data_IF_476615739988
#
_entry.id   IF_476615739988
#
_cell.length_a   1.000
_cell.length_b   1.000
_cell.length_c   1.000
_cell.angle_alpha   90.00
_cell.angle_beta   90.00
_cell.angle_gamma   90.00
#
_symmetry.space_group_name_H-M   'P 1'
#
loop_
_entity.id
_entity.type
_entity.pdbx_description
1 polymer ?
#
# COMPACT_ATOMS: atom_id res chain seq x y z
N UNK A 1 -5.92 9.85 -9.42
CA UNK A 1 -5.48 8.50 -10.43
C UNK A 1 -6.62 7.61 -10.55
N UNK A 2 -6.83 6.59 -11.36
CA UNK A 2 -7.64 5.69 -11.54
C UNK A 2 -6.94 4.82 -11.86
N UNK A 3 -7.32 3.17 -11.11
CA UNK A 3 -6.46 2.21 -10.76
C UNK A 3 -6.48 1.24 -12.37
N UNK A 4 -6.48 -0.05 -12.32
CA UNK A 4 -6.75 -0.67 -13.09
C UNK A 4 -8.64 -1.31 -13.11
N UNK A 5 -9.03 -1.77 -11.65
CA UNK A 5 -9.87 -2.00 -11.11
C UNK A 5 -10.87 -0.60 -11.16
N UNK A 6 -10.58 0.59 -12.20
CA UNK A 6 -11.86 1.27 -11.91
C UNK A 6 -11.83 2.56 -10.98
N UNK A 7 -11.45 2.20 -9.61
CA UNK A 7 -10.95 3.19 -8.50
C UNK A 7 -10.46 4.45 -8.90
N UNK A 8 -11.44 5.40 -8.58
CA UNK A 8 -10.50 6.57 -8.64
C UNK A 8 -9.83 7.27 -7.60
N UNK A 9 -8.99 7.41 -7.30
CA UNK A 9 -7.67 7.52 -5.65
C UNK A 9 -7.72 8.94 -5.95
N UNK A 10 -8.23 9.89 -5.15
CA UNK A 10 -7.90 10.98 -4.60
C UNK A 10 -7.16 11.42 -3.57
N UNK A 11 -6.23 12.80 -3.27
CA UNK A 11 -5.22 12.72 -1.90
C UNK A 11 -6.68 13.60 -1.24
N UNK A 12 -6.53 13.36 0.62
CA UNK A 12 -7.85 13.96 0.72
C UNK A 12 -7.28 14.75 1.65
N UNK A 13 -8.29 16.67 1.68
CA UNK A 13 -7.71 17.44 2.17
C UNK A 13 -7.40 17.22 3.31
N UNK A 14 -6.49 18.08 4.06
CA UNK A 14 -5.68 17.96 5.04
C UNK A 14 -5.59 16.57 5.60
N UNK A 15 -5.14 15.64 5.11
CA UNK A 15 -5.00 14.13 5.34
C UNK A 15 -4.02 13.87 4.51
N UNK A 16 -3.05 12.94 5.02
CA UNK A 16 -1.61 11.72 3.97
C UNK A 16 -3.09 10.81 3.78
N UNK A 17 -2.80 10.37 2.06
CA UNK A 17 -3.63 9.13 1.73
C UNK A 17 -2.76 8.40 1.06
N UNK A 18 -2.86 7.17 1.96
CA UNK A 18 -1.79 5.91 1.70
C UNK A 18 -2.45 5.00 0.85
N UNK A 19 -1.50 4.47 -0.11
CA UNK A 19 -2.02 3.74 -1.13
C UNK A 19 -1.48 2.29 -1.21
N UNK A 20 -1.97 1.39 -1.42
CA UNK A 20 -1.16 0.01 -1.42
C UNK A 20 -1.77 -0.32 -2.84
N UNK A 21 -1.06 -1.64 -3.35
CA UNK A 21 -1.37 -2.36 -4.49
C UNK A 21 -0.37 -3.25 -4.66
N UNK A 22 -1.06 -4.58 -5.31
CA UNK A 22 0.09 -5.27 -6.07
C UNK A 22 1.36 -4.82 -7.11
N UNK A 23 2.08 -4.57 -6.87
CA UNK A 23 3.80 -4.10 -7.70
C UNK A 23 2.77 -4.12 -9.35
N UNK A 24 3.24 -5.43 -10.09
CA UNK A 24 2.85 -5.99 -11.34
C UNK A 24 1.41 -5.79 -11.41
N UNK A 25 0.68 -5.02 -10.86
CA UNK A 25 -0.52 -4.61 -11.43
C UNK A 25 -1.04 -3.37 -11.36
N UNK A 26 -0.96 -2.71 -10.65
CA UNK A 26 -1.18 -1.19 -10.30
C UNK A 26 0.15 -0.33 -10.09
N UNK A 27 0.77 -0.71 -8.68
CA UNK A 27 1.49 0.57 -8.08
C UNK A 27 2.91 0.94 -9.02
N UNK A 28 3.57 -0.11 -9.97
CA UNK A 28 4.47 0.27 -10.74
C UNK A 28 4.15 1.04 -12.17
N UNK A 29 2.75 1.51 -12.40
CA UNK A 29 2.35 2.49 -13.20
C UNK A 29 1.52 3.65 -12.34
N UNK A 30 1.50 3.67 -10.85
CA UNK A 30 0.79 4.26 -9.82
C UNK A 30 1.97 5.13 -9.56
N UNK A 31 3.62 4.65 -9.44
CA UNK A 31 4.68 5.04 -8.89
C UNK A 31 5.47 5.86 -10.14
N UNK A 32 5.24 5.03 -11.57
CA UNK A 32 6.32 5.90 -12.12
C UNK A 32 5.51 6.47 -13.49
N UNK A 33 4.12 6.27 -13.69
CA UNK A 33 3.50 6.71 -14.66
C UNK A 33 2.38 7.99 -13.95
N UNK A 34 1.91 7.57 -13.16
CA UNK A 34 0.81 8.74 -12.58
C UNK A 34 1.12 9.63 -11.95
N UNK A 35 1.96 9.41 -10.77
CA UNK A 35 2.70 10.04 -9.67
C UNK A 35 4.12 10.53 -10.11
N UNK A 36 5.01 10.12 -10.57
CA UNK A 36 6.19 10.00 -10.66
C UNK A 36 7.18 10.07 -9.18
N UNK A 37 6.39 9.04 -8.30
CA UNK A 37 6.46 9.41 -6.86
C UNK A 37 8.21 8.84 -6.62
N UNK A 38 8.55 9.70 -5.51
CA UNK A 38 9.79 9.51 -5.33
C UNK A 38 10.65 8.36 -4.45
N UNK A 39 11.81 7.70 -4.78
CA UNK A 39 12.34 6.51 -4.14
C UNK A 39 12.54 7.58 -2.72
N UNK A 40 11.96 6.88 -1.24
CA UNK A 40 11.93 7.85 -0.19
C UNK A 40 11.85 6.38 0.65
N UNK A 41 12.39 7.11 1.67
CA UNK A 41 12.32 6.68 3.31
C UNK A 41 11.46 7.53 4.30
N UNK A 42 11.45 8.96 3.97
CA UNK A 42 10.25 9.58 4.76
C UNK A 42 8.71 9.65 3.91
N UNK A 43 8.29 8.21 5.47
CA UNK A 43 6.59 8.35 5.44
C UNK A 43 6.08 8.66 6.40
N UNK A 44 6.39 10.06 7.11
CA UNK A 44 5.89 10.89 7.37
C UNK A 44 4.27 11.35 6.70
N UNK A 45 3.78 12.46 7.61
CA UNK A 45 2.14 13.24 7.20
C UNK A 45 2.86 14.12 6.34
N UNK A 46 1.54 13.94 5.46
CA UNK A 46 2.11 14.88 3.70
C UNK A 46 0.71 15.00 3.61
N UNK A 47 -0.01 16.17 4.28
CA UNK A 47 -1.43 16.54 4.05
C UNK A 47 -1.48 17.33 2.58
N UNK A 48 -3.25 16.48 2.16
CA UNK A 48 -3.25 16.82 0.74
C UNK A 48 -2.59 15.68 -0.13
N UNK A 49 -1.66 15.11 0.68
CA UNK A 49 -0.72 14.04 -0.28
C UNK A 49 -0.73 12.60 -0.38
N UNK A 50 0.38 12.10 -0.72
CA UNK A 50 0.32 10.19 -1.14
C UNK A 50 1.25 10.08 -0.07
N UNK A 51 0.93 8.93 0.52
CA UNK A 51 2.08 7.96 1.10
C UNK A 51 2.09 6.27 0.00
N UNK A 52 3.41 6.43 -0.89
CA UNK A 52 3.05 5.40 -1.18
C UNK A 52 4.61 4.51 -0.82
N UNK A 53 4.76 3.00 -0.39
CA UNK A 53 6.07 2.68 -0.38
C UNK A 53 6.92 2.11 -1.84
N UNK A 54 7.70 3.26 -1.91
CA UNK A 54 8.64 2.88 -3.09
C UNK A 54 9.76 3.80 -2.19
N UNK A 55 10.89 2.51 -2.15
CA UNK A 55 12.07 2.91 -1.09
C UNK A 55 13.20 2.76 -1.75
N UNK A 56 14.56 3.06 -1.84
CA UNK A 56 15.46 2.55 -2.64
C UNK A 56 15.54 1.27 -3.29
N UNK A 57 16.30 1.00 -4.05
CA UNK A 57 16.48 -0.48 -4.68
C UNK A 57 17.12 -1.27 -3.46
N UNK A 58 18.65 -0.12 -3.14
CA UNK A 58 19.45 -0.89 -1.67
C UNK A 58 18.72 -1.18 -0.77
N UNK A 59 17.29 -0.65 -0.45
CA UNK A 59 17.32 -0.95 0.71
C UNK A 59 16.26 -2.28 0.85
N UNK A 60 15.71 -2.63 -0.37
CA UNK A 60 15.01 -3.85 -0.80
C UNK A 60 16.15 -4.84 -1.26
N UNK A 61 17.03 -4.94 -1.78
CA UNK A 61 17.86 -6.09 -2.16
C UNK A 61 18.75 -6.05 -1.14
N UNK A 62 19.11 -5.75 -0.27
CA UNK A 62 19.65 -6.07 1.07
C UNK A 62 19.31 -6.31 2.59
N UNK A 63 17.67 -6.82 1.89
CA UNK A 63 16.84 -7.45 3.35
C UNK A 63 16.50 -8.69 2.66
N UNK A 64 16.05 -9.72 3.60
CA UNK A 64 15.83 -10.86 3.30
C UNK A 64 13.50 -10.69 3.89
N UNK A 65 13.43 -11.44 2.73
CA UNK A 65 11.49 -10.60 2.77
C UNK A 65 10.77 -9.96 4.33
N UNK A 66 11.43 -11.11 5.61
CA UNK A 66 10.99 -10.82 6.85
C UNK A 66 11.57 -9.39 7.12
N UNK A 67 12.81 -9.54 6.94
CA UNK A 67 13.46 -8.32 7.52
C UNK A 67 12.50 -6.95 7.23
N UNK A 68 12.10 -6.89 6.00
CA UNK A 68 11.94 -6.13 4.54
C UNK A 68 10.29 -5.95 5.53
N UNK A 69 9.41 -6.68 5.69
CA UNK A 69 8.42 -6.39 6.05
C UNK A 69 8.11 -6.13 7.71
N UNK A 70 9.34 -6.32 8.81
CA UNK A 70 9.17 -6.00 9.90
C UNK A 70 10.19 -4.51 10.00
N UNK A 71 10.68 -4.56 9.18
CA UNK A 71 11.27 -2.96 9.49
C UNK A 71 10.99 -2.03 8.13
N UNK A 72 10.33 -2.60 7.50
CA UNK A 72 9.80 -1.26 6.30
C UNK A 72 8.05 -1.01 6.21
N UNK A 73 7.54 -2.44 6.26
CA UNK A 73 6.04 -2.89 5.91
C UNK A 73 5.77 -2.59 6.92
N UNK A 74 5.63 -2.82 8.39
CA UNK A 74 4.94 -2.79 9.39
C UNK A 74 5.06 -1.26 10.02
N UNK A 75 6.31 -0.25 10.27
CA UNK A 75 6.39 0.31 10.40
C UNK A 75 5.37 1.61 9.45
N UNK A 76 5.40 1.38 8.23
CA UNK A 76 4.72 1.94 7.32
C UNK A 76 3.12 1.96 7.37
N UNK A 77 2.72 0.29 7.57
CA UNK A 77 1.28 0.61 8.06
C UNK A 77 0.84 1.06 9.15
N UNK A 78 1.67 0.74 9.89
CA UNK A 78 1.35 1.49 11.84
C UNK A 78 1.26 2.74 11.41
N UNK A 79 2.75 3.18 10.86
CA UNK A 79 2.35 4.67 10.77
C UNK A 79 0.92 5.77 10.17
N UNK A 80 0.44 4.68 8.85
CA UNK A 80 -0.75 4.54 8.71
C UNK A 80 -2.20 4.89 9.13
N UNK A 81 -1.85 3.90 9.95
CA UNK A 81 -2.91 3.44 10.89
C UNK A 81 -2.81 4.61 12.01
N UNK A 82 -1.90 4.74 12.48
CA UNK A 82 -2.04 5.71 13.93
C UNK A 82 -2.41 7.26 13.17
N UNK A 83 -2.07 7.67 12.06
CA UNK A 83 -2.45 8.97 11.58
C UNK A 83 -4.04 8.98 11.24
N UNK A 84 -4.65 7.72 11.00
CA UNK A 84 -5.96 7.84 10.43
C UNK A 84 -5.95 7.87 9.35
N UNK A 85 -4.61 7.61 8.08
CA UNK A 85 -4.88 8.04 6.72
C UNK A 85 -6.07 6.71 6.39
N UNK A 86 -6.78 7.48 5.00
CA UNK A 86 -7.35 7.28 4.14
C UNK A 86 -6.96 6.40 3.61
N UNK A 87 -6.87 4.75 3.53
CA UNK A 87 -5.61 3.79 3.28
C UNK A 87 -6.63 3.05 2.11
N UNK A 88 -6.25 3.76 0.71
CA UNK A 88 -6.71 3.07 -0.96
C UNK A 88 -5.78 1.59 -1.15
N UNK A 89 -6.65 0.61 -1.80
CA UNK A 89 -6.45 -0.50 -2.25
C UNK A 89 -6.33 -0.66 -3.94
N UNK A 90 -5.29 0.06 -4.33
CA UNK A 90 -5.00 0.40 -6.21
C UNK A 90 -5.76 -1.29 -6.68
N UNK A 91 -5.07 -2.31 -6.30
CA UNK A 91 -4.96 -3.76 -6.59
C UNK A 91 -6.22 -4.23 -6.08
N UNK A 92 -7.42 -4.71 -6.82
CA UNK A 92 -8.55 -5.80 -6.34
C UNK A 92 -7.80 -6.38 -5.46
N UNK A 93 -8.35 -7.05 -4.23
CA UNK A 93 -7.42 -8.58 -3.48
C UNK A 93 -8.01 -9.52 -4.40
N UNK A 94 -7.53 -10.38 -4.88
CA UNK A 94 -7.72 -11.53 -5.42
C UNK A 94 -6.72 -12.68 -5.06
N UNK A 95 -7.25 -14.02 -5.18
CA UNK A 95 -6.15 -15.14 -4.80
C UNK A 95 -4.52 -14.76 -5.71
N UNK A 96 -4.62 -14.30 -6.89
CA UNK A 96 -3.63 -14.17 -7.75
C UNK A 96 -2.86 -13.15 -7.30
N UNK A 97 -3.39 -12.07 -6.58
CA UNK A 97 -2.73 -11.02 -6.35
C UNK A 97 -2.26 -11.20 -4.80
N UNK A 98 -2.78 -11.69 -4.24
CA UNK A 98 -2.26 -12.11 -2.96
C UNK A 98 -1.77 -13.26 -2.19
N UNK A 99 -1.24 -14.48 -3.02
CA UNK A 99 -0.77 -15.27 -3.09
C UNK A 99 0.35 -16.02 -3.92
N UNK A 100 1.03 -16.15 -3.80
CA UNK A 100 2.47 -16.64 -4.99
C UNK A 100 2.23 -18.10 -5.36
N UNK A 101 2.86 -19.02 -6.16
CA UNK A 101 2.55 -20.07 -6.41
C UNK A 101 2.87 -21.25 -5.39
N UNK A 102 3.39 -21.07 -4.09
CA UNK A 102 3.65 -22.02 -3.47
C UNK A 102 2.41 -21.74 -2.12
N UNK A 103 1.14 -20.91 -2.57
CA UNK A 103 0.21 -20.49 -1.61
C UNK A 103 0.42 -19.84 -0.08
N UNK A 104 2.04 -18.90 -0.24
CA UNK A 104 2.39 -18.30 0.61
C UNK A 104 1.58 -16.94 -0.02
N UNK A 105 2.38 -16.10 0.86
CA UNK A 105 1.73 -14.59 0.48
C UNK A 105 2.63 -13.77 0.36
N UNK A 106 2.27 -12.99 -0.97
CA UNK A 106 2.81 -11.96 -1.50
C UNK A 106 3.30 -10.54 -0.14
N UNK A 107 4.13 -9.80 -0.78
CA UNK A 107 3.90 -8.73 -0.24
C UNK A 107 2.98 -8.32 0.43
N UNK A 108 2.57 -7.85 -1.02
CA UNK A 108 0.90 -7.12 -0.97
C UNK A 108 -0.58 -8.02 0.17
N UNK A 109 0.17 -9.71 0.02
CA UNK A 109 -0.84 -10.29 0.83
C UNK A 109 -0.69 -10.36 2.05
N UNK A 110 0.44 -9.90 2.62
CA UNK A 110 0.84 -9.82 4.05
C UNK A 110 0.24 -8.45 4.26
N UNK A 111 0.35 -7.51 3.67
CA UNK A 111 -0.05 -6.04 4.22
C UNK A 111 -1.83 -5.81 3.84
N UNK A 112 -2.36 -7.04 2.86
CA UNK A 112 -3.84 -6.93 3.71
C UNK A 112 -4.16 -7.79 4.65
N UNK A 113 -3.54 -8.98 4.79
CA UNK A 113 -3.62 -9.86 6.12
C UNK A 113 -3.50 -8.97 7.09
N UNK A 114 -2.04 -7.82 7.23
CA UNK A 114 -1.87 -7.50 8.64
C UNK A 114 -3.10 -5.92 9.06
N UNK A 115 -3.70 -5.47 7.71
CA UNK A 115 -4.85 -4.81 8.34
C UNK A 115 -5.73 -5.33 8.61
N UNK A 116 -6.21 -6.08 7.99
CA UNK A 116 -7.40 -7.23 8.15
C UNK A 116 -7.37 -7.72 9.98
N UNK A 117 -6.35 -8.20 10.31
CA UNK A 117 -6.02 -8.42 11.74
C UNK A 117 -5.67 -7.25 12.91
N UNK A 118 -5.80 -5.94 12.10
CA UNK A 118 -6.00 -4.74 13.12
C UNK A 118 -7.50 -4.23 12.51
N UNK A 119 -8.28 -4.74 12.26
CA UNK A 119 -9.92 -4.44 11.95
C UNK A 119 -10.02 -4.12 11.20
N UNK A 120 -9.77 -3.45 10.24
CA UNK A 120 -9.71 -3.00 8.49
C UNK A 120 -10.14 -3.58 7.73
N UNK A 121 -11.62 -3.74 7.07
CA UNK A 121 -12.05 -4.54 5.96
C UNK A 121 -11.76 -3.09 4.72
N UNK A 122 -12.02 -4.60 3.55
CA UNK A 122 -11.69 -3.72 2.64
C UNK A 122 -13.20 -3.51 1.49
N UNK A 123 -13.27 -2.40 1.33
CA UNK A 123 -14.66 -2.05 0.60
C UNK A 123 -14.26 -2.19 -0.81
N UNK A 124 -15.17 -2.75 -1.80
CA UNK A 124 -14.77 -3.45 -3.60
C UNK A 124 -15.24 -2.15 -4.38
N UNK A 125 -16.47 -1.17 -3.62
CA UNK A 125 -17.17 0.15 -4.49
C UNK A 125 -16.28 0.92 -4.10
N UNK A 126 -15.46 1.27 -3.28
CA UNK A 126 -14.60 2.70 -2.86
C UNK A 126 -13.53 2.41 -2.70
N UNK A 127 -12.38 0.71 -2.88
CA UNK A 127 -11.50 0.72 -2.85
C UNK A 127 -10.67 0.83 -1.72
N UNK A 128 -11.12 1.31 -0.35
CA UNK A 128 -10.77 1.40 0.60
C UNK A 128 -11.06 0.52 2.13
N UNK A 129 -9.46 0.34 2.10
CA UNK A 129 -9.60 -0.18 3.66
C UNK A 129 -10.12 1.05 5.01
N UNK A 130 -11.51 0.36 6.06
CA UNK A 130 -11.71 0.68 6.76
C UNK A 130 -12.14 0.12 7.41
N UNK A 131 -11.96 0.39 9.03
CA UNK A 131 -11.88 -0.04 10.62
C UNK A 131 -13.52 0.62 10.61
N UNK A 132 -14.72 -0.43 11.05
CA UNK A 132 -15.86 -0.06 11.93
C UNK A 132 -15.87 0.33 13.69
#
# INVERSE_FOLDING_TARGET
MTTSSGIVIKPTDGKTTTVLGSFSSDMDNIINGKLAYPKTTDFGAKPGGYNVLNVPDTLFTSRTPDQFWNEVNVPFLDSAMQRGDPIYIATKPSAAALLKADGSLTGFGREIKYLTSNGYRYNPSTGLMTKP
#
